data_IF_708998626493
#
_entry.id   IF_708998626493
#
_cell.length_a   1.000
_cell.length_b   1.000
_cell.length_c   1.000
_cell.angle_alpha   90.00
_cell.angle_beta   90.00
_cell.angle_gamma   90.00
#
_symmetry.space_group_name_H-M   'P 1'
#
loop_
_entity.id
_entity.type
_entity.pdbx_description
1 polymer ?
#
# COMPACT_ATOMS: atom_id res chain seq x y z
N UNK A 1 31.59 12.66 1.32
CA UNK A 1 31.95 13.55 3.02
C UNK A 1 30.27 12.90 3.47
N UNK A 2 30.73 11.77 3.96
CA UNK A 2 29.41 11.41 5.02
C UNK A 2 29.12 12.56 6.22
N UNK A 3 27.95 13.85 6.09
CA UNK A 3 27.59 14.43 6.76
C UNK A 3 27.42 13.94 7.98
N UNK A 4 27.73 13.23 8.91
CA UNK A 4 27.73 12.87 10.53
C UNK A 4 26.78 13.38 10.85
N UNK A 5 25.77 12.92 11.30
CA UNK A 5 24.18 13.68 11.86
C UNK A 5 24.63 14.83 13.29
N UNK A 6 24.86 16.07 13.17
CA UNK A 6 25.19 17.05 14.17
C UNK A 6 23.91 16.48 15.51
N UNK A 7 24.85 16.89 16.59
CA UNK A 7 23.59 16.86 17.74
C UNK A 7 22.84 17.18 17.93
N UNK A 8 22.54 18.53 17.26
CA UNK A 8 21.25 19.47 16.86
C UNK A 8 20.26 18.98 16.23
N UNK A 9 20.47 17.67 15.23
CA UNK A 9 19.85 17.30 13.87
C UNK A 9 19.37 16.24 14.90
N UNK A 10 20.16 15.28 15.70
CA UNK A 10 19.69 14.29 16.16
C UNK A 10 18.25 14.84 17.33
N UNK A 11 18.54 16.04 18.19
CA UNK A 11 17.89 16.49 19.07
C UNK A 11 16.31 16.52 18.49
N UNK A 12 16.65 17.47 17.19
CA UNK A 12 15.28 17.70 16.30
C UNK A 12 14.66 16.43 15.74
N UNK A 13 15.08 15.55 15.51
CA UNK A 13 14.86 14.15 14.89
C UNK A 13 14.16 13.59 16.14
N UNK A 14 14.81 13.52 16.99
CA UNK A 14 13.80 12.80 18.52
C UNK A 14 12.82 13.57 19.13
N UNK A 15 12.46 15.28 18.75
CA UNK A 15 11.29 16.28 19.14
C UNK A 15 10.44 15.50 18.34
N UNK A 16 10.51 15.53 16.90
CA UNK A 16 9.92 15.07 15.71
C UNK A 16 9.29 14.01 15.89
N UNK A 17 9.99 12.82 16.89
CA UNK A 17 9.81 11.79 16.95
C UNK A 17 8.69 11.56 17.99
N UNK A 18 8.41 12.39 18.85
CA UNK A 18 7.94 12.47 20.03
C UNK A 18 6.82 13.30 19.59
N UNK A 19 6.40 14.51 18.98
CA UNK A 19 5.92 14.99 18.41
C UNK A 19 4.63 14.82 17.56
N UNK A 20 4.93 13.86 16.77
CA UNK A 20 4.20 13.19 15.44
C UNK A 20 4.13 11.91 15.99
N UNK A 21 4.64 10.98 17.61
CA UNK A 21 4.30 9.96 17.54
C UNK A 21 4.65 9.25 16.28
N UNK A 22 5.27 9.25 14.79
CA UNK A 22 5.96 8.33 13.81
C UNK A 22 7.12 8.68 13.66
N UNK A 23 8.22 7.33 13.11
CA UNK A 23 9.23 7.49 12.76
C UNK A 23 9.54 8.70 11.09
N UNK A 24 8.12 9.00 10.27
CA UNK A 24 7.53 9.65 9.66
C UNK A 24 9.11 10.89 9.59
N UNK A 25 8.42 11.66 11.16
CA UNK A 25 8.62 12.97 11.98
C UNK A 25 10.68 13.05 11.58
N UNK A 26 11.11 12.14 12.50
CA UNK A 26 12.39 11.94 12.42
C UNK A 26 13.59 12.21 10.85
N UNK A 27 12.35 11.19 10.10
CA UNK A 27 13.19 11.11 8.61
C UNK A 27 12.92 12.53 7.43
N UNK A 28 11.59 12.80 7.93
CA UNK A 28 11.95 13.88 7.04
C UNK A 28 12.94 15.41 8.20
N UNK A 29 13.27 15.41 9.33
CA UNK A 29 14.34 16.09 10.04
C UNK A 29 15.45 15.82 9.19
N UNK A 30 15.57 14.51 9.20
CA UNK A 30 16.99 14.19 8.32
C UNK A 30 17.17 14.55 7.07
N UNK A 31 15.77 14.30 6.06
CA UNK A 31 16.12 14.87 4.75
C UNK A 31 16.42 16.26 4.68
N UNK A 32 15.88 17.13 5.52
CA UNK A 32 16.06 18.35 5.70
C UNK A 32 17.40 18.85 6.19
N UNK A 33 17.83 18.26 6.62
CA UNK A 33 19.24 18.91 7.68
C UNK A 33 20.57 18.41 6.66
N UNK A 34 20.47 17.47 6.31
CA UNK A 34 21.47 16.37 5.54
C UNK A 34 21.38 16.26 4.18
N UNK A 35 20.31 16.02 3.82
CA UNK A 35 19.82 15.57 2.49
C UNK A 35 19.40 14.53 1.93
N UNK A 36 19.34 14.10 0.61
CA UNK A 36 18.90 12.85 -0.29
C UNK A 36 19.43 11.85 0.39
N UNK A 37 20.85 11.90 1.40
CA UNK A 37 21.25 10.69 1.11
C UNK A 37 22.07 10.78 2.81
N UNK A 38 21.62 9.79 3.50
CA UNK A 38 21.79 9.77 5.29
C UNK A 38 21.81 8.36 5.67
N UNK A 39 22.29 7.85 6.54
CA UNK A 39 22.25 6.69 7.87
C UNK A 39 21.47 6.91 8.50
N UNK A 40 20.76 6.24 8.98
CA UNK A 40 19.93 6.00 10.64
C UNK A 40 20.75 5.49 11.55
N UNK A 41 20.93 6.34 12.59
CA UNK A 41 22.30 6.00 13.78
C UNK A 41 21.59 5.04 14.64
N UNK A 42 21.12 3.97 14.43
CA UNK A 42 20.58 3.06 15.32
C UNK A 42 20.94 2.08 15.88
N UNK A 43 21.28 1.96 17.35
CA UNK A 43 22.29 1.10 17.60
C UNK A 43 21.31 -0.60 16.79
N UNK A 44 22.78 -1.37 16.25
CA UNK A 44 21.74 -2.87 15.84
C UNK A 44 21.46 -2.53 14.43
N UNK A 45 20.66 -0.96 14.25
CA UNK A 45 19.62 -0.83 12.97
C UNK A 45 20.56 0.42 12.56
N UNK A 46 21.35 0.13 10.89
CA UNK A 46 21.53 1.23 10.74
C UNK A 46 21.22 1.42 9.11
N UNK A 47 20.43 0.94 8.60
CA UNK A 47 20.14 1.41 6.85
C UNK A 47 20.92 2.73 6.69
N UNK A 48 21.11 2.70 5.42
CA UNK A 48 21.10 4.10 4.67
C UNK A 48 19.79 4.31 3.76
N UNK A 49 19.46 5.74 3.95
CA UNK A 49 18.28 5.59 3.37
C UNK A 49 18.50 7.13 2.16
N UNK A 50 18.05 6.76 1.17
CA UNK A 50 18.41 7.54 -0.35
C UNK A 50 16.79 7.56 -0.88
N UNK A 51 16.69 8.91 -1.44
CA UNK A 51 15.47 10.06 -1.95
C UNK A 51 15.58 10.49 -3.34
N UNK A 52 15.01 10.67 -4.14
CA UNK A 52 14.89 12.28 -5.11
C UNK A 52 14.32 10.99 -6.38
N UNK A 53 14.65 11.56 -7.30
CA UNK A 53 14.45 10.69 -9.04
C UNK A 53 15.55 10.04 -9.63
N UNK A 54 16.36 10.63 -9.28
CA UNK A 54 17.88 9.60 -9.42
C UNK A 54 17.87 8.49 -8.68
N UNK A 55 17.97 8.79 -7.52
CA UNK A 55 18.23 7.41 -6.32
C UNK A 55 16.72 6.59 -6.61
N UNK A 56 15.86 6.63 -7.42
CA UNK A 56 14.53 5.63 -7.77
C UNK A 56 14.77 5.12 -8.70
N UNK A 57 15.46 6.34 -9.64
CA UNK A 57 15.66 5.59 -11.35
C UNK A 57 16.83 4.29 -10.97
N UNK A 58 17.98 4.95 -10.25
CA UNK A 58 19.27 3.81 -9.79
C UNK A 58 18.91 2.78 -9.12
N UNK A 59 17.69 2.69 -7.80
CA UNK A 59 17.13 1.27 -7.42
C UNK A 59 16.85 0.70 -8.20
N UNK A 60 15.57 1.02 -9.13
CA UNK A 60 14.88 0.78 -9.54
C UNK A 60 14.85 -0.23 -10.93
N UNK A 61 16.07 0.82 -11.50
CA UNK A 61 15.80 0.40 -13.09
C UNK A 61 17.36 0.13 -13.25
N UNK A 62 18.44 1.20 -13.34
CA UNK A 62 19.48 1.46 -13.94
C UNK A 62 20.42 0.69 -12.94
N UNK A 63 20.54 -0.13 -11.53
CA UNK A 63 21.27 -0.89 -11.02
C UNK A 63 20.22 -1.68 -10.08
N UNK A 64 19.45 -2.08 -10.61
CA UNK A 64 18.42 -2.92 -9.82
C UNK A 64 19.01 -4.92 -9.39
N UNK A 65 20.24 -5.37 -10.53
CA UNK A 65 20.94 -6.35 -10.34
C UNK A 65 21.72 -5.70 -8.83
N UNK A 66 22.19 -4.64 -8.37
CA UNK A 66 22.84 -4.31 -7.78
C UNK A 66 22.53 -4.78 -6.11
N UNK A 67 20.83 -4.57 -6.11
CA UNK A 67 20.11 -4.73 -4.80
C UNK A 67 19.26 -6.15 -5.22
N UNK A 68 18.57 -6.82 -3.82
CA UNK A 68 17.88 -7.95 -3.35
C UNK A 68 16.71 -7.78 -2.85
N UNK A 69 16.22 -7.89 -2.98
CA UNK A 69 14.44 -7.38 -2.03
C UNK A 69 15.11 -7.87 -0.76
N UNK A 70 15.07 -8.83 0.16
CA UNK A 70 15.54 -8.93 1.56
C UNK A 70 16.50 -9.91 1.78
N UNK A 71 16.94 -10.12 3.35
CA UNK A 71 17.16 -11.24 3.59
C UNK A 71 16.14 -11.55 5.45
N UNK A 72 16.10 -12.96 5.57
CA UNK A 72 15.78 -12.91 6.59
C UNK A 72 15.00 -12.07 7.68
N UNK A 73 13.90 -11.53 7.56
CA UNK A 73 12.84 -10.78 8.08
C UNK A 73 11.74 -11.34 8.43
N UNK A 74 10.91 -10.93 9.21
CA UNK A 74 9.52 -11.39 9.38
C UNK A 74 8.29 -11.41 7.67
N UNK A 75 8.93 -10.91 6.98
CA UNK A 75 7.83 -10.38 5.93
C UNK A 75 8.54 -12.03 4.57
N UNK A 76 9.91 -12.30 5.09
CA UNK A 76 10.37 -13.50 4.44
C UNK A 76 9.64 -14.11 4.85
N UNK A 77 9.53 -14.96 6.50
CA UNK A 77 9.04 -15.84 7.26
C UNK A 77 8.04 -16.10 6.93
N UNK A 78 7.25 -15.12 6.94
CA UNK A 78 5.68 -14.84 6.61
C UNK A 78 5.15 -15.49 4.77
N UNK A 79 6.11 -14.83 3.93
CA UNK A 79 5.80 -14.89 2.53
C UNK A 79 6.36 -16.48 1.64
N UNK A 80 7.33 -17.03 2.26
CA UNK A 80 7.81 -17.78 1.89
C UNK A 80 8.72 -17.38 0.36
N UNK A 81 8.01 -17.99 -0.51
CA UNK A 81 8.51 -18.09 -1.72
C UNK A 81 6.91 -17.08 -2.22
N UNK A 82 6.94 -16.15 -1.63
CA UNK A 82 5.97 -15.57 -2.54
C UNK A 82 6.45 -14.62 -3.71
N UNK A 83 6.86 -13.66 -4.71
CA UNK A 83 6.91 -13.25 -5.84
C UNK A 83 7.43 -12.15 -5.31
N UNK A 84 6.48 -11.06 -3.81
CA UNK A 84 7.43 -9.93 -3.25
C UNK A 84 8.39 -9.93 -2.55
N UNK A 85 9.30 -11.36 -2.51
CA UNK A 85 10.18 -11.93 -1.75
C UNK A 85 11.41 -12.71 -2.61
N UNK A 86 11.32 -13.26 -3.91
CA UNK A 86 12.02 -13.72 -4.49
C UNK A 86 12.86 -13.03 -5.24
N UNK A 87 13.83 -13.42 -6.07
CA UNK A 87 14.77 -12.13 -6.56
C UNK A 87 15.03 -13.27 -8.26
N UNK A 88 15.48 -12.28 -8.85
CA UNK A 88 16.03 -13.22 -10.58
C UNK A 88 15.10 -13.81 -11.00
N UNK A 89 15.48 -14.94 -11.99
CA UNK A 89 14.80 -15.87 -12.44
C UNK A 89 13.24 -16.25 -11.77
N UNK A 90 13.31 -16.48 -10.63
CA UNK A 90 11.86 -17.41 -10.04
C UNK A 90 11.11 -16.12 -9.91
N UNK A 91 11.59 -14.98 -9.66
CA UNK A 91 10.42 -13.79 -9.24
C UNK A 91 10.20 -13.53 -10.57
N UNK A 92 11.04 -13.47 -11.85
CA UNK A 92 10.22 -13.40 -13.26
C UNK A 92 9.48 -14.20 -13.83
N UNK A 93 9.45 -15.36 -13.29
CA UNK A 93 8.46 -16.80 -13.46
C UNK A 93 7.25 -16.57 -12.77
N UNK A 94 7.16 -16.04 -11.45
CA UNK A 94 5.82 -15.92 -11.14
C UNK A 94 5.37 -15.00 -11.38
N UNK A 95 5.71 -13.77 -11.50
CA UNK A 95 5.17 -12.16 -11.71
C UNK A 95 4.71 -12.57 -13.27
N UNK A 96 5.16 -13.22 -14.44
CA UNK A 96 4.72 -13.33 -15.53
C UNK A 96 3.21 -14.36 -15.27
N UNK A 97 2.87 -15.30 -14.35
CA UNK A 97 1.84 -16.27 -14.26
C UNK A 97 1.01 -15.54 -13.67
N UNK A 98 1.45 -14.31 -12.76
CA UNK A 98 0.69 -13.61 -11.71
C UNK A 98 -0.27 -12.22 -12.89
N UNK A 99 0.26 -11.63 -14.09
CA UNK A 99 0.36 -10.62 -14.15
C UNK A 99 -1.07 -10.54 -15.00
N UNK A 100 -1.23 -11.90 -15.56
CA UNK A 100 -2.38 -12.06 -16.90
C UNK A 100 -4.37 -11.28 -16.18
N UNK A 101 -4.82 -11.76 -15.00
CA UNK A 101 -5.73 -11.46 -13.98
C UNK A 101 -5.71 -10.34 -13.68
N UNK A 102 -4.56 -9.60 -13.49
CA UNK A 102 -4.58 -8.03 -13.00
C UNK A 102 -4.28 -7.24 -13.99
N UNK A 103 -4.17 -7.69 -15.94
CA UNK A 103 -4.03 -7.02 -16.49
C UNK A 103 -5.05 -5.84 -17.05
N UNK A 104 -4.50 -4.73 -17.19
CA UNK A 104 -5.38 -3.15 -17.83
C UNK A 104 -6.73 -4.00 -18.19
N UNK A 105 -6.45 -4.61 -19.56
CA UNK A 105 -7.24 -4.89 -20.43
C UNK A 105 -8.65 -6.54 -19.19
N UNK A 106 -8.53 -6.91 -18.40
CA UNK A 106 -9.60 -7.17 -17.56
C UNK A 106 -10.18 -6.53 -16.45
N UNK A 107 -9.81 -5.43 -16.23
CA UNK A 107 -10.64 -4.22 -15.24
C UNK A 107 -11.97 -3.90 -15.43
N UNK A 108 -12.29 -3.66 -16.72
CA UNK A 108 -14.06 -3.99 -17.15
C UNK A 108 -14.63 -4.97 -16.45
N UNK A 109 -13.95 -6.20 -16.27
CA UNK A 109 -14.62 -7.22 -16.37
C UNK A 109 -14.94 -7.24 -14.56
N UNK A 110 -14.09 -6.57 -14.04
CA UNK A 110 -14.14 -6.60 -12.58
C UNK A 110 -15.06 -5.27 -11.95
N UNK A 111 -15.71 -4.50 -12.60
CA UNK A 111 -16.00 -3.21 -12.93
C UNK A 111 -17.38 -3.58 -11.96
N UNK A 112 -18.72 -4.53 -12.49
CA UNK A 112 -20.10 -5.01 -11.32
C UNK A 112 -19.59 -5.62 -9.85
N UNK A 113 -18.56 -6.63 -10.04
CA UNK A 113 -17.93 -7.42 -8.89
C UNK A 113 -17.22 -5.83 -7.71
N UNK A 114 -16.93 -5.04 -8.32
CA UNK A 114 -16.28 -4.57 -7.07
C UNK A 114 -17.19 -3.58 -6.52
N UNK A 115 -18.12 -2.84 -7.23
CA UNK A 115 -19.67 -2.32 -6.62
C UNK A 115 -20.33 -3.04 -6.27
N UNK A 116 -20.83 -4.05 -6.57
CA UNK A 116 -21.77 -5.41 -5.69
C UNK A 116 -21.30 -5.14 -3.85
N UNK A 117 -19.58 -5.53 -4.38
CA UNK A 117 -19.24 -5.62 -3.16
C UNK A 117 -19.15 -4.52 -2.34
N UNK A 118 -19.03 -3.08 -2.39
CA UNK A 118 -19.02 -2.19 -2.12
C UNK A 118 -20.58 -1.97 -1.53
N UNK A 119 -21.40 -2.31 -2.58
CA UNK A 119 -22.80 -1.64 -1.69
C UNK A 119 -23.10 -2.98 -0.79
N UNK A 120 -22.50 -4.30 -0.49
CA UNK A 120 -22.79 -5.21 0.00
C UNK A 120 -22.40 -4.74 1.79
N UNK A 121 -20.94 -4.43 1.65
CA UNK A 121 -20.45 -3.78 3.08
C UNK A 121 -21.58 -2.51 3.45
N UNK A 122 -21.55 -1.31 2.60
CA UNK A 122 -22.25 0.15 2.39
C UNK A 122 -23.94 0.03 2.88
N UNK A 123 -24.70 -0.99 2.18
CA UNK A 123 -25.80 -1.41 3.61
C UNK A 123 -26.43 -1.58 4.63
N UNK A 124 -25.44 -1.79 5.11
CA UNK A 124 -25.23 -2.11 6.38
C UNK A 124 -24.93 -1.12 7.46
N UNK A 125 -25.15 -0.02 7.01
CA UNK A 125 -24.65 1.25 7.10
C UNK A 125 -26.32 1.70 7.57
N UNK A 126 -26.45 2.34 8.62
CA UNK A 126 -27.20 2.85 8.99
C UNK A 126 -28.01 4.65 8.68
N UNK A 127 -28.59 4.74 8.44
CA UNK A 127 -28.36 6.32 8.16
C UNK A 127 -28.15 7.45 9.57
N UNK A 128 -27.42 8.22 9.24
CA UNK A 128 -26.70 9.25 10.58
C UNK A 128 -25.77 8.61 11.18
N UNK A 129 -25.14 7.22 11.13
CA UNK A 129 -24.48 6.08 11.46
C UNK A 129 -22.87 7.05 11.37
N UNK A 130 -22.19 7.16 12.28
CA UNK A 130 -21.04 7.01 12.33
C UNK A 130 -20.02 5.83 12.28
N UNK A 131 -18.91 5.88 10.91
CA UNK A 131 -18.20 4.95 10.71
C UNK A 131 -16.98 4.89 10.91
N UNK A 132 -16.21 3.85 10.72
CA UNK A 132 -14.43 4.20 10.67
C UNK A 132 -14.34 3.71 9.00
N UNK A 133 -14.32 4.92 8.20
CA UNK A 133 -13.75 4.28 6.93
C UNK A 133 -12.79 3.47 6.50
N UNK A 134 -11.65 3.59 7.64
CA UNK A 134 -10.53 2.84 7.90
C UNK A 134 -10.99 1.27 7.83
N UNK A 135 -11.85 0.67 9.04
CA UNK A 135 -12.64 -0.18 8.78
C UNK A 135 -13.35 -0.58 7.69
N UNK A 136 -13.94 -0.20 7.19
CA UNK A 136 -15.49 0.26 6.19
C UNK A 136 -14.12 -0.19 4.79
N UNK A 137 -13.24 -0.01 4.63
CA UNK A 137 -12.30 -0.03 3.43
C UNK A 137 -11.49 -0.86 3.39
N UNK A 138 -11.10 -1.73 4.75
CA UNK A 138 -10.54 -3.08 4.68
C UNK A 138 -11.40 -4.17 4.74
N UNK A 139 -12.79 -3.81 4.70
CA UNK A 139 -14.15 -5.28 4.26
C UNK A 139 -14.31 -4.52 2.94
N UNK A 140 -14.53 -3.63 2.57
CA UNK A 140 -14.38 -3.61 0.61
C UNK A 140 -13.24 -4.12 0.10
N UNK A 141 -11.79 -3.62 0.25
CA UNK A 141 -11.23 -4.53 -0.37
C UNK A 141 -10.62 -5.67 0.06
N UNK A 142 -10.67 -6.37 0.88
CA UNK A 142 -10.71 -8.14 1.57
C UNK A 142 -11.69 -8.75 0.39
N UNK A 143 -12.88 -8.13 0.44
CA UNK A 143 -14.16 -9.01 -0.26
C UNK A 143 -13.74 -8.74 -1.75
N UNK A 144 -13.25 -7.96 -2.39
CA UNK A 144 -13.42 -7.68 -4.00
C UNK A 144 -11.46 -8.53 -4.44
N UNK A 145 -10.98 -8.52 -3.53
CA UNK A 145 -9.51 -9.31 -3.82
C UNK A 145 -9.85 -11.00 -3.34
N UNK A 146 -10.29 -10.86 -2.55
CA UNK A 146 -10.62 -12.38 -2.63
C UNK A 146 -11.44 -13.17 -3.57
N UNK A 147 -12.11 -12.28 -4.04
CA UNK A 147 -13.24 -12.35 -5.52
C UNK A 147 -12.72 -12.70 -6.68
N UNK A 148 -11.66 -11.16 -6.86
CA UNK A 148 -10.90 -10.88 -8.06
C UNK A 148 -9.66 -11.99 -8.53
N UNK A 149 -9.24 -12.78 -7.37
CA UNK A 149 -7.81 -13.38 -7.36
C UNK A 149 -7.79 -14.77 -7.03
N UNK A 150 -9.33 -15.45 -6.11
CA UNK A 150 -9.81 -16.68 -6.12
C UNK A 150 -10.63 -17.08 -6.21
N UNK A 151 -11.57 -16.31 -6.77
CA UNK A 151 -13.16 -16.25 -7.44
C UNK A 151 -13.82 -16.74 -5.60
N UNK A 152 -13.32 -16.80 -4.76
CA UNK A 152 -14.20 -16.93 -3.19
C UNK A 152 -14.79 -15.86 -2.99
N UNK A 153 -15.95 -16.02 -2.45
CA UNK A 153 -16.64 -14.87 -2.12
C UNK A 153 -16.62 -15.47 -0.44
N UNK A 154 -16.45 -14.48 0.37
CA UNK A 154 -15.63 -14.19 2.22
C UNK A 154 -16.49 -13.71 3.08
N UNK A 155 -17.66 -13.35 2.41
CA UNK A 155 -18.41 -12.70 3.27
C UNK A 155 -18.69 -13.23 4.43
N UNK A 156 -19.16 -14.71 4.58
CA UNK A 156 -19.67 -15.55 5.77
C UNK A 156 -18.54 -16.05 6.98
N UNK A 157 -17.08 -16.01 6.01
CA UNK A 157 -16.08 -16.12 6.45
C UNK A 157 -15.22 -14.90 7.39
N UNK A 158 -15.60 -13.91 6.65
CA UNK A 158 -15.44 -12.56 7.85
C UNK A 158 -15.08 -13.01 8.96
N UNK A 159 -15.83 -13.37 10.00
CA UNK A 159 -15.98 -13.84 11.21
C UNK A 159 -14.39 -14.55 12.09
N UNK A 160 -14.01 -14.94 11.08
CA UNK A 160 -13.21 -16.08 11.34
C UNK A 160 -11.80 -15.77 10.51
N UNK A 161 -11.72 -14.86 9.92
CA UNK A 161 -10.78 -14.59 8.83
C UNK A 161 -9.74 -13.19 9.36
N UNK A 162 -10.55 -12.38 9.58
CA UNK A 162 -10.77 -10.92 10.16
C UNK A 162 -9.14 -10.71 11.21
N UNK A 163 -9.28 -11.71 12.25
CA UNK A 163 -8.24 -11.32 13.22
C UNK A 163 -7.07 -12.37 12.58
N UNK A 164 -7.05 -13.31 12.14
CA UNK A 164 -6.31 -13.73 11.30
C UNK A 164 -5.29 -12.99 10.40
N UNK A 165 -5.96 -12.39 9.52
CA UNK A 165 -5.46 -11.18 8.52
C UNK A 165 -4.53 -9.97 9.40
N UNK A 166 -5.31 -9.47 10.21
CA UNK A 166 -4.83 -8.27 10.89
C UNK A 166 -3.45 -8.42 11.72
N UNK A 167 -3.57 -9.92 12.48
CA UNK A 167 -2.31 -10.68 12.54
C UNK A 167 -1.72 -10.49 11.77
N UNK A 168 -1.25 -11.18 10.77
CA UNK A 168 -0.97 -11.56 9.31
C UNK A 168 0.00 -9.95 9.03
N UNK A 169 -0.77 -8.69 8.89
CA UNK A 169 -0.60 -7.41 8.58
C UNK A 169 0.25 -6.91 9.68
N UNK A 170 -0.09 -6.69 11.48
CA UNK A 170 0.91 -6.46 12.17
C UNK A 170 2.16 -7.40 12.14
N UNK A 171 2.08 -8.84 11.80
CA UNK A 171 3.23 -9.72 12.06
C UNK A 171 4.41 -8.90 11.41
N UNK A 172 4.37 -8.21 9.95
CA UNK A 172 5.26 -7.23 9.20
C UNK A 172 5.41 -6.37 9.08
N UNK A 173 4.33 -5.77 9.97
CA UNK A 173 4.78 -4.10 10.53
C UNK A 173 6.14 -3.99 11.05
N UNK A 174 6.64 -2.67 10.80
CA UNK A 174 7.89 -2.38 11.50
C UNK A 174 7.59 -2.73 13.20
N UNK A 175 8.71 -2.65 14.22
CA UNK A 175 8.42 -3.10 15.62
C UNK A 175 9.61 -3.12 16.37
N UNK A 176 9.27 -3.47 17.19
CA UNK A 176 11.01 -4.22 18.37
C UNK A 176 11.93 -5.35 17.59
N UNK A 177 11.61 -5.95 16.72
CA UNK A 177 11.68 -6.63 15.92
C UNK A 177 13.10 -5.98 15.08
N UNK A 178 12.85 -4.55 14.70
CA UNK A 178 14.19 -4.18 13.90
C UNK A 178 15.51 -4.10 14.60
N UNK A 179 15.04 -3.71 15.74
CA UNK A 179 16.31 -3.53 17.03
C UNK A 179 16.83 -5.21 17.41
N UNK A 180 15.62 -5.78 17.90
CA UNK A 180 15.84 -6.86 18.73
C UNK A 180 15.13 -8.18 17.38
N UNK A 181 16.22 -8.74 16.70
CA UNK A 181 15.94 -9.63 15.82
C UNK A 181 15.14 -10.53 15.96
N UNK A 182 15.56 -11.36 16.79
CA UNK A 182 15.47 -12.71 17.55
C UNK A 182 13.97 -12.69 18.82
N UNK A 183 13.02 -11.44 18.80
CA UNK A 183 12.28 -11.46 19.63
C UNK A 183 10.83 -12.09 19.32
N UNK A 184 10.99 -12.69 20.70
CA UNK A 184 9.79 -13.84 20.80
C UNK A 184 8.28 -13.29 20.13
N UNK A 185 7.39 -13.63 19.36
CA UNK A 185 6.86 -13.22 18.56
C UNK A 185 5.35 -13.89 19.40
N UNK A 186 5.52 -13.96 20.46
CA UNK A 186 3.61 -14.36 21.01
C UNK A 186 2.53 -14.04 20.78
N UNK A 187 1.64 -14.79 20.37
CA UNK A 187 0.29 -14.77 19.87
C UNK A 187 -0.11 -14.79 18.46
N UNK A 188 0.64 -15.17 17.61
CA UNK A 188 0.77 -15.01 15.98
C UNK A 188 0.49 -16.43 15.68
N UNK A 189 1.32 -17.35 16.00
CA UNK A 189 1.35 -18.37 15.58
C UNK A 189 -0.18 -19.27 15.39
N UNK A 190 -1.06 -18.94 16.65
CA UNK A 190 -2.32 -19.61 16.29
C UNK A 190 -2.76 -19.13 15.00
N UNK A 191 -2.96 -17.39 14.90
CA UNK A 191 -3.38 -16.44 13.91
C UNK A 191 -3.04 -17.10 12.38
N UNK A 192 -1.89 -17.07 12.50
CA UNK A 192 -1.20 -17.34 11.05
C UNK A 192 -1.80 -18.88 10.98
N UNK A 193 -1.70 -20.06 11.89
CA UNK A 193 -2.19 -21.32 11.36
C UNK A 193 -3.31 -21.27 10.72
N UNK A 194 -4.47 -20.68 11.71
CA UNK A 194 -5.72 -20.39 11.18
C UNK A 194 -5.91 -20.06 9.76
N UNK A 195 -5.25 -18.73 9.37
CA UNK A 195 -4.82 -18.15 7.79
C UNK A 195 -4.38 -19.29 7.11
N UNK A 196 -3.56 -19.94 7.37
CA UNK A 196 -2.62 -20.95 6.40
C UNK A 196 -4.03 -22.50 6.22
N UNK A 197 -4.15 -22.57 6.96
CA UNK A 197 -5.54 -23.69 6.75
C UNK A 197 -6.47 -23.18 6.14
N UNK A 198 -6.74 -21.79 5.86
CA UNK A 198 -7.65 -21.53 5.67
C UNK A 198 -7.54 -21.11 3.95
N UNK A 199 -6.09 -20.85 3.39
CA UNK A 199 -5.81 -20.96 2.20
C UNK A 199 -5.83 -22.45 1.60
N UNK A 200 -4.99 -23.56 2.17
CA UNK A 200 -5.18 -24.79 1.78
C UNK A 200 -6.31 -25.41 1.99
N UNK A 201 -7.25 -24.72 2.42
CA UNK A 201 -8.88 -25.25 2.09
C UNK A 201 -9.54 -24.94 0.80
N UNK A 202 -8.98 -23.33 0.41
CA UNK A 202 -9.27 -22.89 -0.80
C UNK A 202 -8.52 -23.59 -1.98
N UNK A 203 -6.99 -24.05 -2.17
CA UNK A 203 -5.98 -24.47 -3.05
C UNK A 203 -7.08 -25.72 -3.09
N UNK A 204 -7.13 -27.30 -2.13
CA UNK A 204 -7.16 -28.30 -2.46
C UNK A 204 -9.20 -28.25 -2.92
N UNK A 205 -9.97 -27.09 -2.20
CA UNK A 205 -11.21 -27.27 -3.01
C UNK A 205 -11.57 -27.35 -4.74
N UNK A 206 -10.09 -26.40 -4.87
CA UNK A 206 -10.18 -26.05 -6.47
C UNK A 206 -9.72 -26.78 -7.28
N UNK A 207 -8.68 -27.78 -6.61
CA UNK A 207 -8.06 -28.82 -7.42
C UNK A 207 -9.04 -30.23 -7.38
N UNK A 208 -10.08 -30.20 -6.96
CA UNK A 208 -11.10 -30.93 -6.71
C UNK A 208 -12.64 -30.56 -7.19
N UNK A 209 -12.89 -29.11 -7.75
CA UNK A 209 -13.70 -28.38 -8.08
C UNK A 209 -13.85 -27.90 -9.53
N UNK A 210 -14.86 -27.28 -9.70
CA UNK A 210 -14.78 -26.31 -11.21
C UNK A 210 -13.74 -25.42 -11.50
N UNK A 211 -13.31 -25.56 -12.56
CA UNK A 211 -12.38 -24.37 -13.33
C UNK A 211 -13.08 -22.98 -13.15
N UNK A 212 -11.82 -22.00 -12.08
CA UNK A 212 -12.51 -20.51 -12.67
C UNK A 212 -11.01 -19.87 -13.68
N UNK A 213 -11.38 -19.29 -14.01
CA UNK A 213 -10.58 -18.19 -14.71
C UNK A 213 -9.69 -17.29 -14.05
N UNK A 214 -9.44 -17.56 -13.03
CA UNK A 214 -8.89 -16.51 -12.03
C UNK A 214 -6.94 -17.06 -11.21
N UNK A 215 -6.96 -16.40 -10.51
CA UNK A 215 -5.02 -16.46 -10.26
C UNK A 215 -4.52 -17.63 -9.86
N UNK A 216 -5.65 -18.40 -8.85
CA UNK A 216 -5.52 -19.81 -8.09
C UNK A 216 -5.70 -20.69 -9.31
N UNK A 217 -6.04 -20.51 -10.58
CA UNK A 217 -6.58 -21.60 -11.44
C UNK A 217 -5.13 -21.27 -12.18
N UNK A 218 -4.45 -20.49 -12.62
CA UNK A 218 -3.03 -20.20 -13.32
C UNK A 218 -1.87 -20.69 -12.44
N UNK A 219 -2.37 -20.98 -11.12
CA UNK A 219 -1.03 -20.99 -10.21
C UNK A 219 -1.01 -22.70 -10.24
N UNK A 220 -2.64 -23.49 -9.88
CA UNK A 220 -2.19 -24.69 -10.45
C UNK A 220 -2.37 -24.94 -11.90
N UNK A 221 -1.96 -24.81 -12.60
CA UNK A 221 -2.23 -25.28 -14.17
C UNK A 221 -0.64 -24.80 -14.28
N UNK A 222 0.07 -24.38 -13.62
CA UNK A 222 1.75 -23.87 -13.74
C UNK A 222 2.37 -24.83 -13.13
N UNK A 223 1.78 -26.16 -12.57
CA UNK A 223 2.10 -27.12 -11.80
C UNK A 223 2.46 -26.58 -10.26
N UNK A 224 1.94 -25.89 -9.95
CA UNK A 224 2.95 -25.29 -8.59
C UNK A 224 2.68 -25.82 -7.40
N UNK A 225 3.38 -26.25 -6.63
CA UNK A 225 3.00 -27.42 -5.51
C UNK A 225 2.36 -26.09 -4.51
N UNK A 226 1.20 -26.73 -3.38
CA UNK A 226 0.10 -26.58 -2.88
C UNK A 226 1.15 -25.23 -2.18
N UNK A 227 2.51 -25.63 -1.13
CA UNK A 227 2.81 -24.70 -0.49
C UNK A 227 3.44 -23.28 -1.21
N UNK A 228 3.61 -23.31 -2.60
CA UNK A 228 4.54 -22.31 -3.21
C UNK A 228 3.25 -21.39 -3.28
N UNK A 229 1.95 -22.46 -4.36
CA UNK A 229 0.58 -21.48 -4.06
C UNK A 229 -0.24 -21.11 -3.31
N UNK A 230 0.17 -21.17 -1.69
CA UNK A 230 0.13 -20.54 -0.52
C UNK A 230 0.81 -19.33 -0.21
N UNK A 231 2.00 -19.21 -0.73
CA UNK A 231 3.02 -18.40 -0.39
C UNK A 231 2.50 -17.20 -1.65
N UNK A 232 2.14 -17.67 -2.77
CA UNK A 232 2.16 -16.65 -3.62
C UNK A 232 0.63 -16.18 -2.97
N UNK A 233 -0.79 -16.68 -3.06
CA UNK A 233 -1.83 -16.38 -2.81
C UNK A 233 -1.97 -15.23 -1.37
N UNK A 234 -1.00 -15.61 -0.24
CA UNK A 234 -0.63 -14.58 0.96
C UNK A 234 -0.19 -13.56 0.37
N UNK A 235 0.62 -13.74 -0.05
CA UNK A 235 1.42 -12.62 -0.93
C UNK A 235 0.70 -11.50 -1.40
N UNK A 236 -0.59 -11.72 -2.31
CA UNK A 236 -1.02 -11.29 -2.97
C UNK A 236 -2.62 -10.35 -2.23
N UNK A 237 -2.86 -11.66 -1.16
CA UNK A 237 -3.59 -11.51 -0.26
C UNK A 237 -3.47 -9.58 0.65
N UNK A 238 -2.21 -10.08 0.89
CA UNK A 238 -1.54 -9.29 2.06
C UNK A 238 -1.49 -7.70 0.97
N UNK A 239 -0.60 -7.88 0.02
CA UNK A 239 0.04 -7.13 -1.00
C UNK A 239 -1.31 -5.73 -1.40
N UNK A 240 -2.36 -6.87 -1.79
CA UNK A 240 -3.82 -5.82 -2.41
C UNK A 240 -4.44 -5.59 -1.36
N UNK A 241 -4.88 -6.10 -0.27
CA UNK A 241 -5.84 -5.89 0.84
C UNK A 241 -5.52 -4.70 1.30
N UNK A 242 -4.10 -4.89 2.15
CA UNK A 242 -3.81 -3.63 3.39
C UNK A 242 -2.96 -2.12 2.23
N UNK A 243 -2.92 -2.51 0.87
CA UNK A 243 -2.49 -0.89 0.71
C UNK A 243 -3.40 -0.55 -0.50
N UNK A 244 -5.14 -1.35 -1.07
CA UNK A 244 -6.08 -0.77 -1.21
C UNK A 244 -6.94 0.10 -0.13
N UNK A 245 -6.77 -0.64 0.92
CA UNK A 245 -7.03 -0.27 2.64
C UNK A 245 -7.14 1.26 2.45
N UNK A 246 -5.89 1.28 2.81
CA UNK A 246 -4.53 2.39 3.38
C UNK A 246 -5.18 3.60 2.03
N UNK A 247 -5.26 2.89 0.83
CA UNK A 247 -5.66 4.56 -0.09
C UNK A 247 -7.12 4.90 0.28
N UNK A 248 -8.25 3.91 0.33
CA UNK A 248 -9.43 4.45 0.28
C UNK A 248 -9.32 5.62 1.49
N UNK A 249 -8.97 4.49 2.57
CA UNK A 249 -9.18 5.37 3.59
C UNK A 249 -8.44 7.36 3.72
N UNK A 250 -6.83 7.21 3.09
CA UNK A 250 -6.10 8.52 3.11
C UNK A 250 -7.49 9.64 1.87
N UNK A 251 -8.24 8.87 0.89
CA UNK A 251 -8.59 9.63 -0.24
C UNK A 251 -9.99 10.22 0.81
N UNK A 252 -11.13 9.08 1.98
CA UNK A 252 -11.81 9.93 2.64
C UNK A 252 -11.61 10.84 3.99
N UNK A 253 -9.87 10.83 3.91
CA UNK A 253 -9.42 11.66 5.03
C UNK A 253 -9.37 12.87 4.77
N UNK A 254 -8.61 12.87 3.31
CA UNK A 254 -8.31 13.92 2.47
C UNK A 254 -9.61 15.29 2.18
N UNK A 255 -10.87 14.04 1.47
CA UNK A 255 -11.55 14.52 1.07
C UNK A 255 -12.67 14.59 2.06
N UNK A 256 -12.66 14.51 3.49
CA UNK A 256 -12.77 14.91 4.48
C UNK A 256 -12.62 16.14 4.98
N UNK A 257 -11.59 16.28 5.25
CA UNK A 257 -10.93 17.68 5.23
C UNK A 257 -11.12 18.59 4.47
N UNK A 258 -11.23 18.78 3.03
CA UNK A 258 -11.18 19.39 1.91
C UNK A 258 -12.87 19.11 1.26
N UNK A 259 -13.56 20.58 1.72
CA UNK A 259 -15.10 20.12 1.95
C UNK A 259 -15.35 20.56 0.61
N UNK A 260 -14.39 21.91 -0.15
CA UNK A 260 -14.61 22.83 -1.38
C UNK A 260 -14.00 21.34 -2.51
N UNK A 261 -13.11 20.48 -2.55
CA UNK A 261 -12.49 19.59 -3.16
C UNK A 261 -14.10 18.41 -3.75
N UNK A 262 -14.19 18.28 -2.01
CA UNK A 262 -15.18 17.37 -1.97
C UNK A 262 -17.01 17.22 -2.81
N UNK A 263 -16.70 18.48 -2.87
CA UNK A 263 -17.98 19.07 -3.35
C UNK A 263 -18.05 19.15 -4.83
N UNK A 264 -17.21 19.53 -5.22
CA UNK A 264 -16.69 19.30 -6.60
C UNK A 264 -16.49 17.70 -7.42
N UNK A 265 -15.47 17.23 -6.86
CA UNK A 265 -15.46 15.56 -6.80
C UNK A 265 -17.15 14.71 -7.14
N UNK A 266 -18.17 15.27 -5.91
CA UNK A 266 -19.67 14.44 -6.26
C UNK A 266 -20.42 15.51 -7.15
N UNK A 267 -20.15 16.49 -7.60
CA UNK A 267 -20.51 16.84 -8.94
C UNK A 267 -20.27 16.20 -10.24
N UNK A 268 -19.15 15.55 -10.29
CA UNK A 268 -18.34 15.16 -11.49
C UNK A 268 -19.19 13.68 -11.50
N UNK A 269 -18.48 13.03 -10.00
CA UNK A 269 -19.44 11.47 -9.96
C UNK A 269 -20.71 11.35 -10.67
N UNK A 270 -21.44 12.42 -10.04
CA UNK A 270 -23.22 12.54 -10.35
C UNK A 270 -23.21 12.73 -11.76
N UNK A 271 -22.56 13.17 -12.68
CA UNK A 271 -22.77 14.13 -13.64
C UNK A 271 -21.93 13.34 -15.08
N UNK A 272 -20.89 12.90 -14.81
CA UNK A 272 -19.82 12.18 -15.56
C UNK A 272 -19.81 10.87 -15.46
N UNK A 273 -19.54 9.99 -16.46
CA UNK A 273 -19.27 8.23 -16.40
C UNK A 273 -17.67 8.11 -15.73
N UNK A 274 -17.27 9.15 -15.60
CA UNK A 274 -15.47 9.47 -15.30
C UNK A 274 -14.71 10.77 -14.67
N UNK A 275 -15.15 10.54 -13.75
CA UNK A 275 -14.20 11.89 -12.95
C UNK A 275 -13.02 12.05 -13.11
N UNK A 276 -12.77 13.02 -13.87
CA UNK A 276 -11.24 13.34 -14.04
C UNK A 276 -10.49 14.25 -12.86
N UNK A 277 -11.44 14.70 -11.85
CA UNK A 277 -10.76 15.46 -10.43
C UNK A 277 -10.69 14.18 -9.76
N UNK A 278 -11.78 13.23 -9.31
CA UNK A 278 -12.13 11.63 -8.59
C UNK A 278 -10.00 11.40 -9.09
N UNK A 279 -9.82 11.34 -10.45
CA UNK A 279 -8.64 10.31 -10.70
C UNK A 279 -7.08 11.53 -10.08
N UNK A 280 -7.60 12.58 -10.30
CA UNK A 280 -6.53 13.55 -9.63
C UNK A 280 -5.97 13.84 -7.94
N UNK A 281 -7.22 13.42 -7.04
CA UNK A 281 -7.71 13.13 -5.85
C UNK A 281 -7.03 11.86 -5.21
N UNK A 282 -7.26 10.52 -6.79
CA UNK A 282 -6.43 9.16 -5.98
C UNK A 282 -4.95 9.29 -6.53
N UNK A 283 -4.39 10.02 -7.21
CA UNK A 283 -2.82 10.71 -7.46
C UNK A 283 -2.18 11.10 -6.17
N UNK A 284 -2.83 12.38 -5.65
CA UNK A 284 -2.50 13.13 -5.18
C UNK A 284 -2.36 12.49 -3.97
N UNK A 285 -3.44 11.24 -3.41
CA UNK A 285 -3.40 10.87 -1.92
C UNK A 285 -2.38 9.84 -2.18
N UNK A 286 -2.17 9.24 -3.19
CA UNK A 286 -1.08 8.48 -3.33
C UNK A 286 -0.01 9.39 -3.31
N UNK A 287 0.89 10.49 -3.61
CA UNK A 287 1.60 11.23 -3.69
C UNK A 287 1.66 11.24 -1.95
N UNK A 288 1.13 12.11 -1.32
CA UNK A 288 1.32 12.88 0.30
C UNK A 288 0.91 11.48 1.12
N UNK A 289 0.36 10.10 0.46
CA UNK A 289 0.07 8.64 1.32
C UNK A 289 0.31 7.76 0.72
N UNK A 290 1.79 7.14 0.09
CA UNK A 290 1.77 6.32 -0.53
C UNK A 290 1.31 4.97 0.49
N UNK A 291 0.72 3.90 0.41
CA UNK A 291 0.58 3.27 1.07
C UNK A 291 2.05 2.22 1.52
N UNK A 292 3.04 2.11 0.22
CA UNK A 292 4.24 1.79 0.54
C UNK A 292 5.32 2.91 0.70
N UNK A 293 5.62 3.21 1.31
CA UNK A 293 6.18 4.68 1.54
C UNK A 293 8.16 4.68 1.81
N UNK A 294 8.19 3.17 2.31
CA UNK A 294 9.87 3.25 2.08
C UNK A 294 9.77 1.74 1.32
N UNK A 295 10.82 1.22 0.57
CA UNK A 295 11.11 0.36 -0.73
C UNK A 295 12.51 -0.17 0.33
N UNK A 296 12.21 -1.19 1.42
CA UNK A 296 13.69 -1.91 1.89
C UNK A 296 14.20 -2.76 0.56
N UNK A 297 15.82 -2.66 0.29
CA UNK A 297 16.69 -3.23 -0.26
C UNK A 297 17.78 -3.56 0.68
N UNK A 298 18.24 -5.19 0.32
CA UNK A 298 19.68 -5.77 0.85
C UNK A 298 20.29 -5.08 -0.49
N UNK A 299 22.16 -4.36 -0.25
CA UNK A 299 22.93 -4.13 -1.31
C UNK A 299 23.58 -5.54 -1.66
N UNK A 300 23.80 -5.91 -2.85
CA UNK A 300 24.15 -6.90 -3.37
C UNK A 300 25.78 -6.90 -3.74
N UNK A 301 26.14 -5.94 -4.32
CA UNK A 301 27.21 -5.12 -5.24
C UNK A 301 27.21 -3.44 -4.46
N UNK A 302 28.28 -2.83 -3.83
CA UNK A 302 28.83 -1.41 -3.56
C UNK A 302 27.74 -0.51 -4.54
N UNK A 303 27.38 0.16 -4.39
CA UNK A 303 26.65 1.13 -4.90
C UNK A 303 27.13 2.98 -4.54
N UNK A 304 26.56 3.58 -5.65
CA UNK A 304 27.71 4.78 -5.31
C UNK A 304 26.30 6.00 -5.59
N UNK A 305 26.22 6.89 -5.04
CA UNK A 305 24.98 7.65 -5.11
C UNK A 305 25.82 9.10 -5.01
N UNK A 306 26.43 9.56 -5.94
CA UNK A 306 27.00 11.16 -6.16
C UNK A 306 28.22 11.50 -5.62
N UNK A 307 29.32 10.14 -5.20
CA UNK A 307 30.32 10.04 -4.74
C UNK A 307 30.14 9.54 -3.09
N UNK A 308 28.83 9.24 -2.30
CA UNK A 308 28.38 8.56 -1.34
C UNK A 308 28.32 7.08 -2.15
N UNK A 309 29.05 6.47 -0.63
CA UNK A 309 28.74 4.67 -1.50
C UNK A 309 28.11 4.23 -0.30
N UNK A 310 27.48 3.20 -0.51
CA UNK A 310 26.60 1.96 0.16
C UNK A 310 27.45 0.71 0.04
N UNK A 311 28.47 0.17 1.19
CA UNK A 311 28.95 -0.86 0.77
C UNK A 311 28.23 -2.08 0.51
N UNK A 312 28.45 -3.43 -1.02
CA UNK A 312 27.91 -4.54 -0.30
C UNK A 312 27.37 -5.47 1.41
N UNK A 313 25.97 -5.56 0.96
CA UNK A 313 25.13 -6.77 2.28
C UNK A 313 24.87 -5.58 3.54
N UNK A 314 25.03 -3.88 3.10
CA UNK A 314 24.63 -2.84 3.54
C UNK A 314 22.64 -3.23 3.62
N UNK A 315 22.09 -2.89 4.42
CA UNK A 315 20.41 -2.43 4.05
C UNK A 315 20.27 -0.95 3.56
N UNK A 316 19.47 -1.08 2.71
CA UNK A 316 19.36 0.41 2.06
C UNK A 316 17.73 0.48 2.31
N UNK A 317 17.46 1.92 2.11
CA UNK A 317 15.79 2.63 2.06
C UNK A 317 16.22 3.57 1.10
N UNK A 318 15.17 3.04 0.19
CA UNK A 318 14.86 4.17 -1.01
C UNK A 318 13.21 4.51 -0.69
N UNK A 319 13.02 6.08 -0.25
CA UNK A 319 12.30 6.85 0.18
C UNK A 319 11.14 7.28 -0.81
N UNK A 320 10.25 6.73 -0.89
CA UNK A 320 8.72 7.30 -1.26
C UNK A 320 8.53 7.90 -0.92
N UNK A 321 7.94 8.25 0.57
CA UNK A 321 7.89 9.10 1.25
C UNK A 321 8.32 10.70 0.88
N UNK A 322 9.16 10.64 1.09
CA UNK A 322 10.47 11.88 1.01
C UNK A 322 10.68 11.61 -0.49
N UNK A 323 11.11 11.31 -1.02
CA UNK A 323 10.76 11.81 -2.88
C UNK A 323 9.31 12.56 -3.42
N UNK A 324 8.28 12.29 -2.92
CA UNK A 324 6.77 12.70 -2.82
C UNK A 324 6.30 14.05 -2.09
N UNK A 325 7.37 14.45 -0.80
CA UNK A 325 7.73 15.68 -0.21
C UNK A 325 8.91 16.39 -0.64
N UNK A 326 9.73 16.37 -1.30
CA UNK A 326 11.10 17.02 -1.98
C UNK A 326 10.59 18.21 -2.46
N UNK A 327 10.96 19.28 -1.62
CA UNK A 327 10.19 20.56 -2.06
C UNK A 327 10.71 20.66 -3.37
N UNK A 328 12.06 20.76 -3.96
CA UNK A 328 12.94 20.78 -5.21
C UNK A 328 11.89 20.12 -6.26
N UNK A 329 11.20 19.56 -5.84
CA UNK A 329 10.41 18.62 -7.25
C UNK A 329 8.55 19.24 -7.14
N UNK A 330 8.12 19.05 -5.96
CA UNK A 330 7.17 19.64 -5.61
C UNK A 330 6.27 20.90 -4.88
N UNK A 331 6.13 21.84 -5.69
CA UNK A 331 5.36 23.16 -4.79
C UNK A 331 4.80 22.82 -3.86
N UNK A 332 4.85 23.67 -2.70
CA UNK A 332 3.59 23.41 -1.72
C UNK A 332 3.53 21.68 -1.25
N UNK A 333 4.79 20.79 -1.41
CA UNK A 333 4.87 19.64 -0.91
C UNK A 333 4.16 18.96 -0.19
N UNK A 334 3.51 19.46 1.00
CA UNK A 334 2.80 19.17 1.90
C UNK A 334 1.61 19.34 2.60
N UNK A 335 0.98 20.06 0.99
CA UNK A 335 -0.49 20.81 0.56
C UNK A 335 -1.00 19.72 -0.30
N UNK A 336 -2.43 19.17 -0.14
CA UNK A 336 -3.16 18.42 -0.79
C UNK A 336 -3.60 19.29 -2.31
N UNK A 337 -3.05 19.19 -3.18
CA UNK A 337 -3.54 19.73 -4.30
C UNK A 337 -3.57 18.94 -5.55
N UNK A 338 -4.93 18.45 -6.03
CA UNK A 338 -5.34 17.17 -7.15
C UNK A 338 -4.82 17.98 -8.67
N UNK A 339 -5.24 18.89 -8.65
CA UNK A 339 -4.51 19.91 -9.66
C UNK A 339 -3.25 19.74 -10.58
N UNK A 340 -2.39 18.90 -9.64
CA UNK A 340 -0.89 18.69 -9.99
C UNK A 340 -1.34 17.87 -10.84
N UNK A 341 -2.16 16.87 -11.05
CA UNK A 341 -2.23 15.91 -11.94
C UNK A 341 -3.28 16.08 -12.73
N UNK A 342 -3.72 17.09 -13.35
CA UNK A 342 -4.19 17.83 -14.19
C UNK A 342 -3.55 17.54 -15.51
N UNK A 343 -4.34 17.43 -16.87
CA UNK A 343 -3.94 17.15 -17.80
C UNK A 343 -3.08 18.12 -18.78
N UNK A 344 -1.61 17.77 -18.59
CA UNK A 344 -1.13 18.68 -19.78
C UNK A 344 0.05 18.59 -18.50
N UNK A 345 -0.31 18.71 -17.22
CA UNK A 345 0.96 18.69 -16.13
C UNK A 345 2.14 17.54 -16.16
N UNK A 346 3.67 18.21 -16.38
CA UNK A 346 4.39 16.63 -16.08
C UNK A 346 5.22 17.02 -14.72
N UNK A 347 5.28 15.76 -14.58
CA UNK A 347 6.66 15.32 -13.37
C UNK A 347 7.74 15.04 -13.87
N UNK A 348 8.73 15.14 -13.20
CA UNK A 348 9.88 14.76 -13.82
C UNK A 348 9.87 13.08 -13.38
N UNK A 349 10.42 12.17 -14.61
CA UNK A 349 10.56 10.78 -14.61
C UNK A 349 11.04 10.36 -13.00
N UNK A 350 10.80 9.77 -12.62
CA UNK A 350 10.57 8.31 -11.23
C UNK A 350 10.57 9.88 -10.01
N UNK A 351 10.02 11.13 -10.24
CA UNK A 351 9.46 12.13 -8.81
C UNK A 351 8.32 11.67 -8.08
N UNK A 352 7.59 10.74 -9.05
CA UNK A 352 5.87 9.93 -8.48
C UNK A 352 5.88 8.19 -9.17
N UNK A 353 6.52 7.80 -7.95
CA UNK A 353 6.54 6.16 -8.04
C UNK A 353 5.95 5.70 -6.72
N UNK A 354 4.22 5.77 -6.72
CA UNK A 354 3.55 4.71 -5.80
C UNK A 354 3.40 3.39 -5.47
N UNK A 355 3.70 3.22 -7.01
CA UNK A 355 3.89 1.54 -7.63
C UNK A 355 4.92 1.09 -7.42
N UNK A 356 6.08 1.98 -7.43
CA UNK A 356 7.95 2.06 -7.58
C UNK A 356 7.95 1.86 -9.27
N UNK A 357 8.87 1.17 -9.74
CA UNK A 357 9.51 1.13 -11.19
C UNK A 357 9.94 0.08 -11.48
N UNK A 358 10.52 -0.07 -13.19
CA UNK A 358 10.83 -1.44 -13.24
C UNK A 358 10.39 -2.51 -13.35
N UNK A 359 11.45 -3.62 -13.75
CA UNK A 359 10.46 -5.23 -13.79
C UNK A 359 9.91 -5.56 -12.52
N UNK A 360 10.02 -4.71 -11.11
CA UNK A 360 9.67 -4.81 -9.74
C UNK A 360 8.25 -3.87 -10.13
N UNK A 361 7.86 -2.96 -10.50
CA UNK A 361 6.62 -2.29 -10.60
C UNK A 361 5.53 -2.95 -9.93
N UNK A 362 4.51 -2.34 -9.47
CA UNK A 362 3.43 -3.05 -9.13
C UNK A 362 2.51 -3.60 -9.77
N UNK A 363 2.39 -4.77 -9.55
CA UNK A 363 1.61 -5.85 -10.85
C UNK A 363 -0.20 -4.99 -10.49
N UNK A 364 -0.53 -5.08 -9.50
CA UNK A 364 -1.53 -4.17 -9.11
C UNK A 364 -2.04 -2.80 -9.34
N UNK A 365 -1.12 -2.52 -9.95
CA UNK A 365 -1.57 -0.81 -9.68
C UNK A 365 -2.24 -0.10 -10.46
N UNK A 366 -2.71 -0.66 -11.33
CA UNK A 366 -3.67 -0.51 -12.55
C UNK A 366 -5.12 -1.03 -12.41
N UNK A 367 -4.94 -1.87 -11.24
CA UNK A 367 -5.99 -2.80 -10.59
C UNK A 367 -6.30 -1.93 -9.21
N UNK A 368 -5.57 -1.27 -8.24
CA UNK A 368 -5.56 -0.39 -7.05
C UNK A 368 -6.05 1.01 -7.78
N UNK A 369 -5.92 1.58 -8.40
CA UNK A 369 -6.38 2.64 -9.10
C UNK A 369 -7.56 2.97 -9.46
N UNK A 370 -8.17 1.43 -10.17
CA UNK A 370 -9.55 1.09 -10.70
C UNK A 370 -10.27 1.28 -9.51
N UNK A 371 -10.23 -0.30 -8.91
CA UNK A 371 -10.76 -0.28 -7.26
C UNK A 371 -11.06 1.19 -6.82
N UNK A 372 -9.91 1.92 -6.15
CA UNK A 372 -10.43 3.16 -5.36
C UNK A 372 -11.20 3.94 -6.36
N UNK A 373 -11.30 4.06 -7.68
CA UNK A 373 -12.06 5.22 -8.59
C UNK A 373 -13.65 4.41 -8.38
N UNK A 374 -13.48 3.37 -8.57
CA UNK A 374 -15.01 2.48 -8.74
C UNK A 374 -15.61 2.16 -7.11
N UNK A 375 -15.01 2.33 -6.19
CA UNK A 375 -15.53 2.24 -4.43
C UNK A 375 -15.91 3.74 -4.30
N UNK A 376 -14.87 4.58 -4.49
CA UNK A 376 -15.15 5.62 -4.75
C UNK A 376 -16.00 6.59 -5.18
N UNK A 377 -16.39 6.73 -6.11
CA UNK A 377 -17.61 7.17 -6.98
C UNK A 377 -18.80 6.32 -6.48
N UNK A 378 -18.98 4.79 -6.69
CA UNK A 378 -20.17 4.30 -5.86
C UNK A 378 -20.44 5.14 -4.50
N UNK A 379 -19.71 5.17 -3.47
CA UNK A 379 -20.24 5.66 -2.52
C UNK A 379 -20.11 6.80 -2.31
N UNK A 380 -19.59 8.10 -3.09
CA UNK A 380 -19.88 9.20 -3.11
C UNK A 380 -21.27 9.58 -3.63
N UNK A 381 -22.02 8.76 -4.53
CA UNK A 381 -22.89 8.73 -5.00
C UNK A 381 -24.16 8.40 -4.33
N UNK A 382 -23.96 7.07 -3.53
CA UNK A 382 -25.06 6.89 -2.58
C UNK A 382 -24.88 7.48 -1.39
N UNK A 383 -24.28 8.24 -0.98
CA UNK A 383 -23.84 8.84 0.63
C UNK A 383 -23.56 9.78 0.51
N UNK A 384 -23.54 10.86 1.39
CA UNK A 384 -22.99 11.84 2.00
C UNK A 384 -22.42 11.76 3.22
N UNK A 385 -21.07 12.18 3.32
CA UNK A 385 -19.68 11.92 4.37
C UNK A 385 -19.78 13.29 5.28
N UNK A 386 -19.74 13.53 6.33
CA UNK A 386 -19.70 14.38 7.23
C UNK A 386 -18.44 13.58 7.85
N UNK A 387 -17.33 14.62 8.10
CA UNK A 387 -15.57 14.65 8.78
C UNK A 387 -16.35 14.76 10.17
N UNK A 388 -15.86 13.58 10.94
CA UNK A 388 -15.87 13.81 12.70
C UNK A 388 -14.55 13.56 13.69
N UNK A 389 -13.55 13.36 12.52
CA UNK A 389 -12.05 13.49 13.55
C UNK A 389 -11.94 14.82 13.82
N UNK A 390 -11.46 15.04 15.34
CA UNK A 390 -10.33 16.13 15.39
C UNK A 390 -8.96 15.93 14.88
N UNK A 391 -8.39 14.65 15.16
CA UNK A 391 -6.69 14.76 14.23
C UNK A 391 -6.69 13.16 13.69
N UNK A 392 -6.00 13.31 12.82
CA UNK A 392 -5.27 12.15 11.91
C UNK A 392 -3.75 12.67 11.94
N UNK A 393 -3.18 11.14 11.92
CA UNK A 393 -1.90 11.62 11.75
C UNK A 393 -1.83 10.07 10.52
N UNK A 394 -0.22 10.16 10.93
CA UNK A 394 -0.02 9.19 9.45
C UNK A 394 0.78 8.24 10.43
N UNK A 395 0.49 6.69 10.57
CA UNK A 395 0.89 5.99 11.38
C UNK A 395 1.87 5.30 10.08
N UNK A 396 3.04 4.49 10.84
CA UNK A 396 3.70 3.91 9.76
C UNK A 396 3.79 2.39 10.35
N UNK A 397 3.08 1.42 9.33
CA UNK A 397 2.73 0.45 9.42
C UNK A 397 3.31 -0.67 8.45
N UNK A 398 2.69 -1.91 8.01
CA UNK A 398 3.27 -2.38 6.42
C UNK A 398 2.65 -1.59 5.52
N UNK A 399 1.64 -0.75 6.08
CA UNK A 399 0.88 0.38 4.93
C UNK A 399 1.37 1.70 5.87
N UNK A 400 1.54 2.48 5.43
CA UNK A 400 1.08 4.22 5.89
C UNK A 400 -0.66 4.38 5.82
N UNK A 401 -1.04 4.42 7.27
CA UNK A 401 -2.20 4.51 7.12
C UNK A 401 -2.89 5.52 8.04
N UNK A 402 -3.94 6.29 8.20
CA UNK A 402 -4.82 7.11 8.61
C UNK A 402 -4.65 6.42 10.26
N UNK A 403 -4.37 7.04 11.34
CA UNK A 403 -4.72 6.76 12.72
C UNK A 403 -5.57 8.06 13.46
N UNK A 404 -6.15 7.52 14.47
CA UNK A 404 -6.86 6.44 14.95
C UNK A 404 -7.73 6.16 14.35
N UNK A 405 -8.10 6.42 12.97
CA UNK A 405 -9.10 5.79 12.06
C UNK A 405 -9.38 7.49 10.94
N UNK A 406 -10.73 7.09 10.14
CA UNK A 406 -11.64 8.19 9.46
C UNK A 406 -13.09 7.92 9.78
N UNK A 407 -13.27 8.61 11.01
CA UNK A 407 -14.60 8.62 11.39
C UNK A 407 -15.54 9.52 10.36
N UNK A 408 -16.69 8.86 9.59
CA UNK A 408 -17.22 9.49 9.07
C UNK A 408 -19.25 8.96 9.15
N UNK A 409 -19.58 10.31 9.84
CA UNK A 409 -20.98 10.38 9.82
C UNK A 409 -21.72 10.18 8.27
N UNK A 410 -22.30 9.22 8.03
CA UNK A 410 -22.73 8.46 6.44
C UNK A 410 -25.08 8.69 6.84
N UNK A 411 -24.91 9.46 5.72
CA UNK A 411 -26.47 9.51 5.21
C UNK A 411 -26.80 9.01 4.02
N UNK A 412 -27.83 8.59 4.05
CA UNK A 412 -27.70 7.98 2.36
C UNK A 412 -28.71 9.54 1.84
N UNK A 413 -28.31 9.41 -0.01
CA UNK A 413 -28.59 10.20 -0.50
C UNK A 413 -30.04 9.81 -1.49
N UNK A 414 -31.12 10.39 -1.24
CA UNK A 414 -32.17 10.44 -1.48
C UNK A 414 -31.57 11.00 -3.36
N UNK A 415 -31.46 9.75 -3.95
CA UNK A 415 -31.76 9.87 -5.36
C UNK A 415 -33.41 9.80 -6.00
N UNK A 416 -34.16 11.53 -6.15
CA UNK A 416 -35.13 11.42 -6.91
C UNK A 416 -34.73 10.59 -8.22
N UNK A 417 -35.19 10.05 -8.74
CA UNK A 417 -35.77 8.90 -9.50
C UNK A 417 -35.70 10.06 -10.89
N UNK A 418 -34.74 9.69 -11.87
CA UNK A 418 -34.36 10.84 -13.01
C UNK A 418 -35.38 10.00 -14.34
#
# INVERSE_FOLDING_TARGET
MNKKLSPETGRAAMRALIQEGSPLGPLKVMAKHVGRFFQIPLPGFRPYVVFGPEANRKVLVTERDKVLWRNSDPVTDLLGRGVLIVDGEEHDHYRKLMEPPLHPSKLPNYTQMMIAQTDRVSTQWQDGQTVDMLVESRKIALLIIMQTLFSKDVWDDLPHIWTPILKAIKYISPGMWIIWRNMPRLGFKKHLKVLDDYLYRIISSRRMGTFEPDLLQHLIDAGLTDNVIRDQMLTMLIAGHDTSTALLAWIFALLGQHADIRACVVNEVDTQEKSALLDQVIKESLRLYPPIHIGNRRVAKEMDFNGEKIPANERMFYSIYLTHRDPEIWENAEDFCPERFAHGRKTPPFSYVPFGGGPRACIGGAFGQAEARIVMSRLLQTYTFEFTNHKIHAHMGATLEPRPGVMMKVTRRHCEPR
#
